data_IF_374595041602
#
_entry.id   IF_374595041602
#
_cell.length_a   1.000
_cell.length_b   1.000
_cell.length_c   1.000
_cell.angle_alpha   90.00
_cell.angle_beta   90.00
_cell.angle_gamma   90.00
#
_symmetry.space_group_name_H-M   'P 1'
#
loop_
_entity.id
_entity.type
_entity.pdbx_description
1 polymer ?
#
# COMPACT_ATOMS: atom_id res chain seq x y z
N UNK A 1 -15.85 -19.90 -10.66
CA UNK A 1 -16.08 -20.10 -12.39
C UNK A 1 -17.99 -20.25 -12.81
N UNK A 2 -18.47 -19.32 -13.22
CA UNK A 2 -19.70 -20.00 -13.90
C UNK A 2 -19.09 -20.97 -15.26
N UNK A 3 -20.40 -21.21 -15.84
CA UNK A 3 -20.27 -21.94 -16.99
C UNK A 3 -20.05 -21.40 -18.22
N UNK A 4 -20.26 -20.24 -17.95
CA UNK A 4 -19.44 -19.67 -19.46
C UNK A 4 -18.17 -18.84 -19.32
N UNK A 5 -17.61 -19.62 -18.19
CA UNK A 5 -16.12 -19.16 -18.16
C UNK A 5 -15.98 -21.09 -18.83
N UNK A 6 -16.15 -22.34 -18.29
CA UNK A 6 -15.54 -23.25 -18.96
C UNK A 6 -15.85 -24.00 -20.06
N UNK A 7 -17.03 -23.21 -20.63
CA UNK A 7 -17.93 -24.16 -22.01
C UNK A 7 -17.03 -23.00 -23.01
N UNK A 8 -16.57 -21.97 -22.31
CA UNK A 8 -16.23 -20.63 -23.57
C UNK A 8 -15.23 -21.37 -24.45
N UNK A 9 -15.27 -20.88 -26.20
CA UNK A 9 -14.89 -21.59 -27.35
C UNK A 9 -15.40 -22.72 -27.61
N UNK A 10 -16.76 -23.16 -26.63
CA UNK A 10 -17.55 -24.64 -27.43
C UNK A 10 -17.76 -24.66 -28.73
N UNK A 11 -17.24 -25.64 -29.09
CA UNK A 11 -18.14 -26.06 -30.72
C UNK A 11 -16.43 -25.32 -31.64
N UNK A 12 -15.82 -24.69 -30.98
CA UNK A 12 -14.68 -24.46 -32.05
C UNK A 12 -13.63 -26.06 -32.37
N UNK A 13 -13.13 -25.42 -33.38
CA UNK A 13 -11.92 -26.43 -33.00
C UNK A 13 -10.82 -27.43 -32.58
N UNK A 14 -10.40 -26.50 -31.76
CA UNK A 14 -9.63 -26.19 -31.09
C UNK A 14 -10.01 -26.56 -29.24
N UNK A 15 -11.51 -25.98 -29.34
CA UNK A 15 -11.91 -26.38 -27.85
C UNK A 15 -13.31 -26.60 -28.38
N UNK A 16 -13.62 -27.84 -28.79
CA UNK A 16 -14.58 -29.04 -29.36
C UNK A 16 -15.69 -28.61 -27.96
N UNK A 17 -15.02 -29.23 -26.63
CA UNK A 17 -16.05 -29.02 -25.65
C UNK A 17 -16.21 -28.04 -24.50
N UNK A 18 -15.18 -26.88 -24.94
CA UNK A 18 -14.74 -25.71 -24.17
C UNK A 18 -13.95 -25.64 -23.71
N UNK A 19 -13.58 -25.27 -22.56
CA UNK A 19 -12.19 -24.60 -22.03
C UNK A 19 -12.25 -24.97 -20.69
N UNK A 20 -13.00 -26.52 -20.03
CA UNK A 20 -13.28 -27.02 -19.12
C UNK A 20 -11.61 -27.23 -18.09
N UNK A 21 -10.99 -28.49 -18.92
CA UNK A 21 -9.71 -28.62 -18.47
C UNK A 21 -8.97 -27.55 -18.60
N UNK A 22 -8.60 -26.34 -19.31
CA UNK A 22 -7.70 -25.53 -19.69
C UNK A 22 -7.63 -24.68 -18.31
N UNK A 23 -9.06 -24.13 -17.91
CA UNK A 23 -8.83 -23.51 -16.93
C UNK A 23 -8.12 -23.72 -16.03
N UNK A 24 -8.14 -24.51 -15.41
CA UNK A 24 -7.07 -25.04 -14.11
C UNK A 24 -6.02 -25.09 -14.75
N UNK A 25 -5.14 -25.58 -15.94
CA UNK A 25 -3.96 -25.24 -16.20
C UNK A 25 -3.66 -23.68 -16.46
N UNK A 26 -4.42 -22.88 -17.07
CA UNK A 26 -3.90 -21.74 -17.08
C UNK A 26 -3.89 -21.18 -15.86
N UNK A 27 -4.57 -21.51 -14.55
CA UNK A 27 -4.19 -20.50 -13.34
C UNK A 27 -3.10 -21.17 -12.85
N UNK A 28 -2.65 -22.48 -13.09
CA UNK A 28 -1.31 -22.97 -12.60
C UNK A 28 -0.50 -22.25 -12.80
N UNK A 29 -0.29 -22.06 -14.41
CA UNK A 29 0.47 -21.52 -15.06
C UNK A 29 0.39 -20.56 -14.66
N UNK A 30 -0.16 -19.21 -14.70
CA UNK A 30 -0.71 -18.04 -14.41
C UNK A 30 0.00 -17.47 -13.41
N UNK A 31 -0.16 -18.13 -12.02
CA UNK A 31 0.40 -18.66 -10.37
C UNK A 31 1.79 -19.16 -10.71
N UNK A 32 2.52 -19.97 -11.40
CA UNK A 32 3.66 -19.93 -11.60
C UNK A 32 4.51 -18.58 -11.79
N UNK A 33 4.11 -17.81 -12.90
CA UNK A 33 4.95 -16.95 -13.75
C UNK A 33 4.35 -15.74 -13.00
N UNK A 34 3.78 -15.27 -12.15
CA UNK A 34 2.96 -14.32 -10.94
C UNK A 34 2.76 -14.60 -9.75
N UNK A 35 3.65 -15.70 -9.21
CA UNK A 35 3.81 -15.66 -7.53
C UNK A 35 2.82 -14.66 -6.46
N UNK A 36 3.04 -13.57 -7.21
CA UNK A 36 2.41 -12.35 -6.09
C UNK A 36 0.84 -11.69 -6.73
N UNK A 37 0.71 -12.61 -7.76
CA UNK A 37 -0.81 -11.55 -8.31
C UNK A 37 -2.07 -11.43 -7.11
N UNK A 38 -2.65 -10.57 -7.35
CA UNK A 38 -4.08 -10.54 -6.31
C UNK A 38 -5.13 -11.22 -7.24
N UNK A 39 -6.05 -11.90 -6.22
CA UNK A 39 -7.28 -12.43 -6.28
C UNK A 39 -7.84 -12.13 -7.27
N UNK A 40 -8.40 -10.56 -7.50
CA UNK A 40 -8.99 -9.44 -8.53
C UNK A 40 -8.26 -9.96 -9.60
N UNK A 41 -7.29 -9.62 -10.04
CA UNK A 41 -6.24 -9.79 -10.97
C UNK A 41 -6.19 -10.80 -11.67
N UNK A 42 -6.18 -12.19 -11.16
CA UNK A 42 -6.34 -13.37 -11.68
C UNK A 42 -7.94 -14.14 -12.26
N UNK A 43 -8.70 -12.91 -11.14
CA UNK A 43 -10.25 -13.55 -11.56
C UNK A 43 -10.36 -12.58 -12.81
N UNK A 44 -9.76 -11.45 -13.24
CA UNK A 44 -9.74 -10.51 -13.94
C UNK A 44 -9.68 -11.50 -15.50
N UNK A 45 -8.73 -11.96 -15.49
CA UNK A 45 -7.47 -12.83 -16.26
C UNK A 45 -8.63 -13.94 -16.59
N UNK A 46 -9.19 -14.85 -15.63
CA UNK A 46 -9.59 -15.60 -16.42
C UNK A 46 -11.15 -15.40 -17.19
N UNK A 47 -11.68 -14.50 -16.44
CA UNK A 47 -12.62 -13.66 -17.93
C UNK A 47 -12.08 -13.33 -19.05
N UNK A 48 -11.17 -12.29 -18.93
CA UNK A 48 -10.80 -12.20 -20.18
C UNK A 48 -10.17 -13.24 -21.19
N UNK A 49 -9.56 -14.31 -20.83
CA UNK A 49 -9.34 -15.48 -21.40
C UNK A 49 -10.75 -16.55 -22.01
N UNK A 50 -11.31 -16.20 -20.93
CA UNK A 50 -12.86 -16.62 -21.41
C UNK A 50 -13.86 -16.13 -22.64
N UNK A 51 -13.41 -14.59 -22.36
CA UNK A 51 -13.95 -13.46 -23.72
C UNK A 51 -13.33 -13.76 -25.21
N UNK A 52 -11.83 -13.99 -24.28
CA UNK A 52 -11.12 -14.30 -26.27
C UNK A 52 -11.25 -15.63 -26.86
N UNK A 53 -11.62 -16.91 -25.71
CA UNK A 53 -12.36 -18.00 -26.58
C UNK A 53 -13.27 -18.39 -27.46
N UNK A 54 -14.02 -16.92 -26.48
CA UNK A 54 -15.65 -16.68 -27.28
C UNK A 54 -15.54 -15.24 -28.62
N UNK A 55 -13.94 -15.72 -29.08
CA UNK A 55 -13.85 -14.34 -29.86
C UNK A 55 -14.59 -13.02 -29.82
N UNK A 56 -14.42 -12.45 -27.95
CA UNK A 56 -14.98 -11.39 -27.69
C UNK A 56 -16.53 -11.01 -28.49
N UNK A 57 -17.09 -12.24 -27.99
CA UNK A 57 -18.75 -12.47 -28.19
C UNK A 57 -18.78 -13.48 -26.97
N UNK A 58 -19.20 -12.97 -25.74
CA UNK A 58 -19.76 -14.03 -24.74
C UNK A 58 -21.08 -14.63 -25.38
N UNK A 59 -21.01 -15.59 -25.12
CA UNK A 59 -22.07 -16.54 -25.37
C UNK A 59 -23.13 -16.83 -24.17
N UNK A 60 -22.34 -16.67 -23.00
CA UNK A 60 -23.65 -16.94 -21.85
C UNK A 60 -22.91 -16.21 -21.16
N UNK A 61 -23.43 -15.75 -19.30
CA UNK A 61 -23.00 -14.97 -18.50
C UNK A 61 -21.62 -15.81 -17.67
N UNK A 62 -20.47 -14.48 -17.90
CA UNK A 62 -18.89 -15.12 -17.63
C UNK A 62 -19.17 -15.08 -16.74
N UNK A 63 -18.70 -15.12 -15.61
CA UNK A 63 -17.73 -14.88 -13.67
C UNK A 63 -17.25 -15.56 -13.53
N UNK A 64 -16.25 -14.78 -12.48
CA UNK A 64 -15.42 -15.54 -12.18
C UNK A 64 -15.27 -15.27 -10.28
N UNK A 65 -15.06 -15.45 -9.13
CA UNK A 65 -14.69 -15.27 -7.72
C UNK A 65 -13.32 -16.12 -7.79
N UNK A 66 -12.24 -15.66 -7.35
CA UNK A 66 -11.23 -15.99 -6.41
C UNK A 66 -11.27 -16.01 -5.26
N UNK A 67 -11.14 -17.02 -4.46
CA UNK A 67 -11.10 -16.68 -2.93
C UNK A 67 -9.42 -17.35 -2.81
N UNK A 68 -8.79 -15.72 -2.08
CA UNK A 68 -7.17 -16.08 -1.49
C UNK A 68 -7.02 -16.24 -0.11
N UNK A 69 -6.81 -17.01 0.89
CA UNK A 69 -6.24 -17.35 2.00
C UNK A 69 -4.76 -17.22 2.00
N UNK A 70 -4.34 -16.19 2.95
CA UNK A 70 -2.76 -16.15 3.59
C UNK A 70 -2.54 -15.45 5.00
N UNK A 71 -1.54 -15.17 4.81
CA UNK A 71 -1.57 -14.55 6.26
C UNK A 71 -1.25 -13.13 5.30
N UNK A 72 -2.02 -12.10 6.31
CA UNK A 72 -1.88 -10.61 6.25
C UNK A 72 -0.42 -10.09 6.18
N UNK A 73 -0.03 -9.29 5.24
CA UNK A 73 0.82 -8.32 4.82
C UNK A 73 0.37 -7.20 5.76
N UNK A 74 1.23 -6.78 6.79
CA UNK A 74 1.10 -5.91 7.95
C UNK A 74 2.03 -4.70 7.27
N UNK A 75 1.66 -3.49 7.51
CA UNK A 75 2.26 -2.19 7.66
C UNK A 75 2.35 -1.00 7.85
N UNK A 76 3.18 -0.93 8.88
CA UNK A 76 3.35 0.38 10.29
C UNK A 76 3.33 1.68 9.42
N UNK A 77 3.39 2.90 9.44
CA UNK A 77 3.05 3.80 9.44
C UNK A 77 2.97 4.99 10.33
N UNK A 78 4.75 5.08 10.80
CA UNK A 78 4.83 6.50 12.21
C UNK A 78 4.57 7.37 11.57
N UNK A 79 4.27 8.96 11.99
CA UNK A 79 4.19 10.05 11.58
C UNK A 79 4.20 11.07 12.52
N UNK A 80 4.78 12.21 13.07
CA UNK A 80 5.24 12.74 13.94
C UNK A 80 5.37 12.57 15.52
N UNK A 81 6.12 13.17 16.26
CA UNK A 81 6.65 13.18 17.44
C UNK A 81 5.41 12.61 18.74
N UNK A 82 5.72 12.26 19.65
CA UNK A 82 4.66 11.90 20.37
C UNK A 82 4.60 13.08 21.43
N UNK A 83 3.11 13.12 22.12
CA UNK A 83 3.27 14.55 22.53
C UNK A 83 4.02 14.45 24.26
N UNK A 84 4.00 13.53 24.74
CA UNK A 84 5.03 13.50 25.49
C UNK A 84 6.57 12.87 25.33
N UNK A 85 7.39 13.81 25.44
CA UNK A 85 8.72 12.74 24.88
C UNK A 85 9.24 11.61 25.95
N UNK A 86 8.82 11.36 27.05
CA UNK A 86 8.66 10.02 27.51
C UNK A 86 7.94 8.82 26.91
N UNK A 87 6.85 9.20 25.93
CA UNK A 87 6.69 8.41 25.01
C UNK A 87 7.72 8.29 23.69
N UNK A 88 8.43 8.60 23.63
CA UNK A 88 9.94 8.49 22.38
C UNK A 88 9.92 7.15 22.66
N UNK A 89 10.56 6.66 23.37
CA UNK A 89 11.07 4.83 23.48
C UNK A 89 9.82 4.34 23.46
N UNK A 90 8.60 4.70 23.80
CA UNK A 90 7.33 3.39 23.62
C UNK A 90 7.16 3.71 21.85
N UNK A 91 7.26 4.61 21.48
CA UNK A 91 7.47 4.86 19.89
C UNK A 91 8.52 3.99 19.39
N UNK A 92 9.29 3.76 19.62
CA UNK A 92 10.59 3.17 18.97
C UNK A 92 10.91 1.71 19.13
N UNK A 93 10.00 1.23 20.40
CA UNK A 93 9.75 0.00 20.67
C UNK A 93 8.74 -0.79 20.13
N UNK A 94 7.93 -0.12 19.78
CA UNK A 94 6.48 -0.49 18.87
C UNK A 94 7.13 -0.37 17.21
N UNK A 95 8.22 0.58 16.86
CA UNK A 95 8.83 0.63 15.29
C UNK A 95 9.30 -0.80 15.41
N UNK A 96 10.64 -1.14 16.39
CA UNK A 96 11.01 -1.89 16.80
C UNK A 96 10.41 -4.04 16.49
N UNK A 97 9.79 -3.80 17.12
CA UNK A 97 9.02 -5.22 17.39
C UNK A 97 7.62 -5.64 16.99
N UNK A 98 7.14 -4.55 15.60
CA UNK A 98 6.41 -4.74 14.87
C UNK A 98 7.01 -5.57 13.67
N UNK A 99 5.98 -6.16 13.28
CA UNK A 99 6.05 -7.48 12.52
C UNK A 99 4.98 -7.40 11.04
N UNK A 100 6.38 -6.37 10.24
CA UNK A 100 5.99 -6.80 8.90
C UNK A 100 6.32 -5.22 8.22
N UNK A 101 6.16 -4.54 7.07
CA UNK A 101 7.01 -3.11 7.00
C UNK A 101 6.81 -2.18 7.24
N UNK A 102 7.84 -0.96 7.39
CA UNK A 102 7.61 -0.07 8.36
C UNK A 102 8.33 0.75 7.71
N UNK A 103 7.32 2.09 8.08
CA UNK A 103 7.47 3.53 6.82
C UNK A 103 7.69 4.59 8.07
N UNK A 104 8.63 5.37 8.36
CA UNK A 104 9.00 6.64 8.64
C UNK A 104 8.40 8.13 8.04
N UNK A 105 7.56 8.87 8.23
CA UNK A 105 6.70 9.76 7.90
C UNK A 105 7.36 10.99 8.10
N UNK A 106 8.61 11.69 8.16
CA UNK A 106 9.05 12.89 8.91
C UNK A 106 10.05 12.56 9.67
N UNK A 107 11.16 13.76 9.41
CA UNK A 107 12.78 13.59 9.35
C UNK A 107 12.73 13.68 11.54
N UNK A 108 11.70 14.03 12.20
CA UNK A 108 11.86 14.40 13.50
C UNK A 108 11.77 13.11 14.09
N UNK A 109 10.40 12.37 13.06
CA UNK A 109 10.55 10.72 13.97
C UNK A 109 11.50 9.93 13.81
N UNK A 110 11.96 10.08 12.46
CA UNK A 110 13.26 9.02 12.13
C UNK A 110 14.15 9.30 13.15
N UNK A 111 14.18 10.65 13.54
CA UNK A 111 15.44 11.12 14.80
C UNK A 111 15.20 10.26 15.74
N UNK A 112 13.72 10.34 15.82
CA UNK A 112 13.98 9.88 17.51
C UNK A 112 13.98 7.83 17.72
N UNK A 113 13.57 7.91 16.69
CA UNK A 113 14.02 5.98 16.27
C UNK A 113 14.99 6.08 16.33
N UNK A 114 15.68 6.90 15.56
CA UNK A 114 17.41 7.27 15.67
C UNK A 114 18.13 6.76 16.96
N UNK A 115 17.50 8.02 17.70
CA UNK A 115 18.52 8.05 19.22
C UNK A 115 17.89 7.02 20.01
N UNK A 116 16.53 6.46 19.65
CA UNK A 116 15.99 5.49 21.22
C UNK A 116 16.80 4.39 20.24
N UNK A 117 16.90 3.64 19.63
CA UNK A 117 17.47 2.54 19.43
C UNK A 117 18.40 2.09 18.76
N UNK A 118 19.54 3.37 18.83
CA UNK A 118 21.01 3.57 18.80
C UNK A 118 21.23 2.84 17.25
N UNK A 119 20.23 3.40 16.26
CA UNK A 119 20.37 2.96 14.90
C UNK A 119 20.64 4.26 13.95
N UNK A 120 22.29 4.01 13.32
CA UNK A 120 22.28 5.06 12.41
C UNK A 120 21.29 5.39 10.84
N UNK A 121 21.39 6.97 11.30
CA UNK A 121 19.96 7.41 10.18
C UNK A 121 20.89 7.98 8.76
N UNK A 122 20.72 7.90 7.83
CA UNK A 122 21.77 8.46 6.49
C UNK A 122 20.75 9.17 5.94
N UNK A 123 21.11 10.43 5.57
CA UNK A 123 20.65 10.72 4.48
C UNK A 123 20.90 10.57 3.09
N UNK A 124 19.76 10.29 2.34
CA UNK A 124 20.66 10.12 0.81
C UNK A 124 20.75 11.47 0.14
N UNK A 125 21.66 11.24 -0.99
CA UNK A 125 22.11 13.17 -1.41
C UNK A 125 21.31 12.65 -3.05
N UNK A 126 20.26 11.56 -3.45
CA UNK A 126 19.76 11.29 -4.49
C UNK A 126 18.33 12.31 -4.36
N UNK A 127 18.05 13.12 -5.32
CA UNK A 127 16.71 13.97 -5.46
C UNK A 127 15.55 13.05 -6.43
N UNK A 128 14.94 12.10 -6.00
CA UNK A 128 14.23 11.32 -6.82
C UNK A 128 12.96 12.00 -7.19
N UNK A 129 12.42 13.12 -6.49
CA UNK A 129 11.48 14.06 -6.29
C UNK A 129 11.59 15.47 -6.53
N UNK A 130 11.14 16.23 -7.37
CA UNK A 130 11.02 17.66 -6.92
C UNK A 130 10.97 18.60 -6.38
N UNK A 131 9.30 17.71 -5.91
CA UNK A 131 8.50 18.18 -4.65
C UNK A 131 8.64 18.15 -2.87
N UNK A 132 9.79 16.62 -3.10
CA UNK A 132 9.80 16.35 -2.17
C UNK A 132 11.26 16.43 -1.38
N UNK A 133 12.06 16.06 -0.45
CA UNK A 133 13.20 16.36 0.18
C UNK A 133 13.46 14.99 -0.22
N UNK A 134 15.21 14.77 -0.08
CA UNK A 134 15.85 13.46 -0.48
C UNK A 134 15.36 12.33 0.95
N UNK A 135 15.11 11.14 0.15
CA UNK A 135 15.24 9.93 1.17
C UNK A 135 16.28 10.04 2.26
N UNK A 136 15.79 9.19 3.66
CA UNK A 136 16.55 8.65 4.54
C UNK A 136 16.76 7.16 4.61
N UNK A 137 17.70 6.65 5.40
CA UNK A 137 17.54 5.24 5.32
C UNK A 137 17.98 4.62 6.67
N UNK A 138 17.48 4.09 7.21
CA UNK A 138 17.71 3.17 8.60
C UNK A 138 17.73 1.84 8.17
N UNK A 139 18.36 0.71 9.01
CA UNK A 139 18.32 -0.57 9.21
C UNK A 139 17.00 -0.57 10.05
N UNK A 140 16.27 -1.90 9.52
CA UNK A 140 15.39 -2.76 9.81
C UNK A 140 14.03 -1.84 9.04
N UNK A 141 14.06 -0.22 8.72
CA UNK A 141 13.01 0.67 8.04
C UNK A 141 12.97 0.38 6.45
N UNK A 142 11.63 0.15 5.94
CA UNK A 142 11.80 0.01 4.51
C UNK A 142 11.45 1.32 4.06
N UNK A 143 11.13 2.27 4.59
CA UNK A 143 10.91 3.68 4.05
C UNK A 143 11.10 4.71 4.49
N UNK A 144 12.18 5.39 4.95
CA UNK A 144 11.91 7.09 5.60
C UNK A 144 11.73 8.30 4.65
N UNK A 145 10.60 8.62 5.12
CA UNK A 145 10.66 9.98 4.11
C UNK A 145 10.15 11.41 4.84
N UNK A 146 9.75 12.52 3.82
CA UNK A 146 9.39 13.81 4.56
C UNK A 146 8.15 13.17 5.25
N UNK A 147 7.86 14.08 5.68
CA UNK A 147 6.26 14.24 6.84
C UNK A 147 4.73 14.33 6.12
N UNK A 148 4.63 15.38 6.32
CA UNK A 148 3.14 15.78 5.57
C UNK A 148 2.91 16.24 4.03
N UNK A 149 4.17 16.01 4.01
CA UNK A 149 4.13 16.61 1.77
C UNK A 149 3.90 15.42 1.70
N UNK A 150 4.80 14.14 1.82
CA UNK A 150 4.74 12.94 1.70
C UNK A 150 3.20 12.58 1.83
N UNK A 151 2.35 12.24 2.80
CA UNK A 151 1.52 11.80 3.00
C UNK A 151 0.22 12.65 2.52
N UNK A 152 0.19 13.74 2.16
CA UNK A 152 -1.12 14.88 1.33
C UNK A 152 -0.98 14.23 0.10
N UNK A 153 0.78 14.17 -0.50
CA UNK A 153 1.23 13.52 -1.64
C UNK A 153 0.49 12.13 -2.26
N UNK A 154 0.33 10.94 -1.35
CA UNK A 154 -0.26 10.04 -1.31
C UNK A 154 -1.49 9.85 -1.09
N UNK A 155 -2.38 10.64 -0.48
CA UNK A 155 -3.44 10.68 -0.36
C UNK A 155 -4.19 11.36 -1.19
N UNK A 156 -3.45 12.30 -2.30
CA UNK A 156 -3.66 12.97 -3.86
C UNK A 156 -3.74 11.48 -4.71
N UNK A 157 -2.70 11.01 -4.65
CA UNK A 157 -2.56 9.71 -5.73
C UNK A 157 -3.40 8.38 -5.27
N UNK A 158 -4.10 8.20 -4.14
CA UNK A 158 -4.76 6.98 -3.67
C UNK A 158 -6.49 7.61 -4.45
N UNK A 159 -6.83 8.91 -4.05
CA UNK A 159 -8.00 9.48 -4.78
C UNK A 159 -7.56 9.37 -6.72
N UNK A 160 -6.38 9.92 -7.10
CA UNK A 160 -7.00 10.60 -8.50
C UNK A 160 -6.57 8.94 -9.57
N UNK A 161 -5.18 8.28 -8.88
CA UNK A 161 -4.94 7.33 -9.20
C UNK A 161 -3.48 7.37 -9.24
N UNK A 162 -2.27 6.88 -9.97
CA UNK A 162 -0.59 6.83 -10.19
C UNK A 162 -0.26 6.98 -11.50
N UNK A 163 -0.06 8.06 -11.80
CA UNK A 163 0.04 8.30 -13.18
C UNK A 163 1.43 7.01 -13.71
N UNK A 164 1.39 6.93 -14.77
CA UNK A 164 1.99 5.53 -15.27
C UNK A 164 3.18 5.54 -15.18
N UNK A 165 4.45 7.23 -15.73
CA UNK A 165 5.38 7.54 -14.94
C UNK A 165 5.64 8.64 -13.92
N UNK A 166 4.98 7.91 -13.17
CA UNK A 166 5.11 8.98 -11.57
C UNK A 166 6.25 7.96 -10.96
N UNK A 167 7.24 8.71 -10.25
CA UNK A 167 8.28 7.93 -9.15
C UNK A 167 8.58 8.72 -7.87
N UNK A 168 9.15 8.26 -7.01
CA UNK A 168 9.81 8.79 -5.99
C UNK A 168 8.76 8.65 -4.08
N UNK A 169 9.20 9.35 -3.04
CA UNK A 169 8.79 8.87 -2.28
C UNK A 169 7.57 8.23 -2.12
N UNK A 170 6.45 9.37 -2.45
CA UNK A 170 5.25 8.71 -2.25
C UNK A 170 4.43 7.94 -3.30
N UNK A 171 4.91 7.22 -4.28
CA UNK A 171 4.56 6.54 -5.04
C UNK A 171 5.02 5.22 -4.35
N UNK A 172 6.46 4.97 -3.89
CA UNK A 172 6.90 3.79 -3.13
C UNK A 172 5.91 3.90 -1.98
N UNK A 173 5.56 4.77 -1.12
CA UNK A 173 4.84 4.82 -0.01
C UNK A 173 3.44 3.41 -0.77
N UNK A 174 2.73 4.70 -1.34
CA UNK A 174 1.44 3.83 -2.50
C UNK A 174 1.83 2.93 -2.40
N UNK A 175 2.61 1.85 -2.85
CA UNK A 175 3.12 1.22 -3.34
C UNK A 175 3.28 0.01 -2.22
N UNK A 176 3.88 0.11 -0.79
CA UNK A 176 3.69 -0.08 0.31
C UNK A 176 2.08 -0.48 0.64
N UNK A 177 1.26 0.38 0.61
CA UNK A 177 0.11 0.25 0.72
C UNK A 177 -0.91 -0.37 0.22
N UNK A 178 -0.44 -0.45 -0.88
CA UNK A 178 -1.16 -1.34 -2.13
C UNK A 178 -1.28 -2.58 -1.85
N UNK A 179 -0.07 -3.01 -1.48
CA UNK A 179 0.69 -4.71 -1.24
C UNK A 179 0.20 -5.11 0.19
N UNK A 180 0.01 -4.49 0.83
CA UNK A 180 -0.48 -4.37 2.05
C UNK A 180 -1.79 -4.81 2.77
N UNK A 181 -2.39 -5.56 3.46
CA UNK A 181 -3.51 -5.79 3.88
C UNK A 181 -4.28 -4.64 5.34
N UNK A 182 -3.22 -5.02 6.38
CA UNK A 182 -3.74 -4.28 7.45
C UNK A 182 -2.32 -3.06 7.58
N UNK A 183 -2.76 -1.85 7.86
CA UNK A 183 -2.27 -0.69 7.64
C UNK A 183 -2.55 -0.04 9.41
N UNK A 184 -1.37 0.10 10.25
CA UNK A 184 -1.07 0.75 11.51
C UNK A 184 -0.43 2.13 11.07
N UNK A 185 -1.48 3.09 11.78
CA UNK A 185 -1.04 4.36 11.40
C UNK A 185 -0.26 4.74 13.37
N UNK A 186 0.26 4.83 13.62
CA UNK A 186 1.49 6.05 14.85
C UNK A 186 1.31 7.40 14.11
N UNK A 187 0.43 7.78 14.50
CA UNK A 187 0.40 9.45 14.84
C UNK A 187 0.99 10.72 15.87
N UNK A 188 2.09 10.64 15.99
CA UNK A 188 2.28 11.99 17.10
C UNK A 188 1.64 13.09 17.04
N UNK A 189 1.40 13.48 18.09
CA UNK A 189 0.10 14.56 18.59
C UNK A 189 1.43 15.76 18.93
N UNK A 190 2.66 15.77 19.36
CA UNK A 190 3.35 16.97 19.49
C UNK A 190 3.43 17.99 18.54
N UNK A 191 3.43 19.41 19.06
CA UNK A 191 3.52 20.31 17.90
C UNK A 191 4.94 20.51 17.72
N UNK A 192 5.83 20.80 17.01
CA UNK A 192 6.97 21.04 16.47
C UNK A 192 7.72 22.30 16.94
N UNK A 193 7.98 22.47 18.22
CA UNK A 193 8.25 24.17 18.82
C UNK A 193 9.29 24.59 17.66
N UNK A 194 10.01 23.83 17.08
CA UNK A 194 11.23 23.98 16.50
C UNK A 194 10.66 25.24 15.00
N UNK A 195 9.51 25.28 14.78
CA UNK A 195 9.01 26.58 14.00
C UNK A 195 7.73 27.42 14.85
N UNK A 196 8.57 28.22 15.87
CA UNK A 196 7.55 29.35 15.89
C UNK A 196 6.75 29.77 14.89
N UNK A 197 5.83 29.10 14.16
CA UNK A 197 4.89 29.69 13.28
C UNK A 197 3.05 29.89 13.90
N UNK A 198 2.67 30.86 13.86
CA UNK A 198 1.04 30.86 14.20
C UNK A 198 0.52 29.72 14.09
N UNK A 199 0.78 29.33 12.65
CA UNK A 199 0.33 28.07 12.20
C UNK A 199 0.06 26.76 12.53
N UNK A 200 0.97 26.80 13.67
CA UNK A 200 1.48 25.45 14.18
C UNK A 200 0.21 24.68 14.62
N UNK A 201 -0.73 25.06 15.20
CA UNK A 201 -2.06 24.33 15.27
C UNK A 201 -2.54 23.80 14.00
N UNK A 202 -2.91 24.38 12.94
CA UNK A 202 -2.94 23.99 11.46
C UNK A 202 -2.19 22.74 11.38
N UNK A 203 -0.50 23.17 11.59
CA UNK A 203 0.03 21.22 10.69
C UNK A 203 -0.35 20.17 11.53
N UNK A 204 -1.00 20.11 12.73
CA UNK A 204 -0.87 18.87 13.43
C UNK A 204 -2.74 18.39 12.75
N UNK A 205 -3.36 19.53 13.24
CA UNK A 205 -4.60 19.31 12.40
C UNK A 205 -4.64 18.64 10.45
N UNK A 206 -3.80 19.01 10.05
CA UNK A 206 -3.42 19.25 8.58
C UNK A 206 -3.05 17.27 8.86
N UNK A 207 -2.05 17.16 9.78
CA UNK A 207 -1.74 15.84 10.08
C UNK A 207 -2.68 15.27 10.28
N UNK A 208 -3.73 15.07 10.99
CA UNK A 208 -4.31 14.40 11.34
C UNK A 208 -5.94 14.12 10.82
N UNK A 209 -5.91 15.03 9.69
CA UNK A 209 -6.80 15.06 8.41
C UNK A 209 -6.70 14.37 7.34
N UNK A 210 -5.13 14.62 7.31
CA UNK A 210 -4.34 13.70 5.73
C UNK A 210 -4.63 12.07 6.54
N UNK A 211 -3.94 11.76 7.67
CA UNK A 211 -4.39 10.44 7.89
C UNK A 211 -5.56 9.92 8.00
N UNK A 212 -6.53 10.77 8.32
CA UNK A 212 -8.15 10.25 8.41
C UNK A 212 -9.12 10.30 7.33
N UNK A 213 -8.12 10.70 6.04
CA UNK A 213 -8.54 10.47 4.60
C UNK A 213 -8.08 9.33 4.00
N UNK A 214 -6.46 9.03 4.48
CA UNK A 214 -6.10 8.07 3.85
C UNK A 214 -6.63 6.87 4.50
N UNK A 215 -6.78 7.12 5.74
CA UNK A 215 -8.02 5.54 6.35
C UNK A 215 -9.41 5.35 5.68
N UNK A 216 -9.78 6.19 5.07
CA UNK A 216 -11.52 6.27 4.46
C UNK A 216 -11.22 5.41 3.14
N UNK A 217 -10.18 6.21 2.12
CA UNK A 217 -9.84 5.77 0.97
C UNK A 217 -9.54 4.41 0.91
N UNK A 218 -8.41 3.82 2.11
CA UNK A 218 -8.29 2.71 1.74
C UNK A 218 -9.24 1.88 2.46
N UNK A 219 -10.00 1.87 3.31
CA UNK A 219 -11.04 1.16 4.04
C UNK A 219 -12.03 1.29 3.11
N UNK A 220 -12.78 2.32 2.00
CA UNK A 220 -14.10 2.21 0.83
C UNK A 220 -13.36 1.53 -0.05
N UNK A 221 -12.58 2.24 -0.93
CA UNK A 221 -11.62 1.86 -1.93
C UNK A 221 -10.83 1.18 -2.47
N UNK A 222 -10.19 0.69 -1.57
CA UNK A 222 -9.05 -0.64 -1.57
C UNK A 222 -9.23 -1.26 0.08
N UNK A 223 -10.61 -1.79 0.82
CA UNK A 223 -11.08 -2.45 1.59
C UNK A 223 -9.91 -3.17 2.00
N UNK A 224 -8.93 -1.94 2.80
CA UNK A 224 -8.29 -2.65 3.63
C UNK A 224 -8.72 -2.46 5.22
N UNK A 225 -7.76 -3.30 6.02
CA UNK A 225 -7.82 -2.79 7.26
C UNK A 225 -6.99 -1.98 7.99
N UNK A 226 -7.85 -0.83 8.84
CA UNK A 226 -6.77 0.22 8.98
C UNK A 226 -6.97 0.67 10.05
N UNK A 227 -6.04 1.11 11.27
CA UNK A 227 -5.80 1.10 12.58
C UNK A 227 -5.22 2.65 12.58
N UNK A 228 -5.69 3.52 13.57
CA UNK A 228 -5.03 4.96 14.06
C UNK A 228 -4.75 4.72 15.10
N UNK A 229 -3.63 4.53 15.95
CA UNK A 229 -2.85 4.90 17.32
C UNK A 229 -2.73 6.56 17.63
N UNK A 230 -2.89 7.36 18.22
CA UNK A 230 -2.49 8.93 18.12
C UNK A 230 -1.56 8.72 19.87
N UNK A 231 -0.55 9.25 20.07
CA UNK A 231 0.58 9.42 20.99
C UNK A 231 1.05 11.00 21.16
#
# INVERSE_FOLDING_TARGET
>A
FSDGVSQSGMGSSNMPFGWDEGVGIYIAETLSQHPGISAKELARKIVLRAERNDNYRLLDDTSCCVIYRRTPRNLLICTGPPYDEKKDRYLAEKVRDFKGKKVLCGGTTATIISRELQLPLQVSMDITDKELPPLSYMEGIDLITEGILTLSKVERLLTQGIPEKSQGPANDLVNLIQNSDKITFIVGTRINVAHQDPNLPVELEIRRNVVKKIKYLLETKFLKDVEITYL
#
